data_IF_866040626210
#
_entry.id   IF_866040626210
#
_cell.length_a   1.000
_cell.length_b   1.000
_cell.length_c   1.000
_cell.angle_alpha   90.00
_cell.angle_beta   90.00
_cell.angle_gamma   90.00
#
_symmetry.space_group_name_H-M   'P 1'
#
loop_
_entity.id
_entity.type
_entity.pdbx_description
1 polymer ?
#
# COMPACT_ATOMS: atom_id res chain seq x y z
N UNK A 1 15.56 -17.06 -75.57
CA UNK A 1 17.09 -16.93 -74.85
C UNK A 1 16.98 -15.68 -74.31
N UNK A 2 16.33 -15.49 -72.73
CA UNK A 2 16.11 -16.39 -71.84
C UNK A 2 16.85 -15.43 -70.61
N UNK A 3 16.23 -14.46 -70.14
CA UNK A 3 16.94 -13.87 -68.77
C UNK A 3 16.25 -14.92 -67.60
N UNK A 4 16.87 -14.47 -66.97
CA UNK A 4 16.99 -15.02 -65.12
C UNK A 4 16.23 -14.41 -64.23
N UNK A 5 15.15 -14.99 -64.01
CA UNK A 5 14.71 -15.74 -62.64
C UNK A 5 14.69 -14.53 -61.20
N UNK A 6 13.09 -14.71 -61.02
CA UNK A 6 12.44 -13.55 -60.26
C UNK A 6 12.58 -15.07 -59.14
N UNK A 7 12.89 -14.64 -58.06
CA UNK A 7 12.88 -15.31 -56.74
C UNK A 7 11.40 -15.72 -56.51
N UNK A 8 10.72 -16.58 -55.87
CA UNK A 8 9.59 -16.60 -55.35
C UNK A 8 9.28 -15.88 -53.30
N UNK A 9 8.40 -15.13 -53.09
CA UNK A 9 8.38 -14.98 -52.17
C UNK A 9 7.68 -16.38 -51.36
N UNK A 10 8.34 -16.14 -49.80
CA UNK A 10 7.58 -17.10 -49.06
C UNK A 10 6.50 -16.66 -48.89
N UNK A 11 5.21 -17.15 -48.85
CA UNK A 11 4.07 -16.92 -48.17
C UNK A 11 4.34 -17.84 -46.86
N UNK A 12 4.10 -17.28 -45.38
CA UNK A 12 4.47 -18.13 -43.73
C UNK A 12 3.63 -17.26 -42.96
N UNK A 13 2.87 -18.03 -43.02
CA UNK A 13 2.13 -18.21 -41.56
C UNK A 13 1.74 -17.17 -40.60
N UNK A 14 0.75 -16.44 -40.77
CA UNK A 14 -0.09 -15.68 -39.82
C UNK A 14 0.10 -16.70 -38.43
N UNK A 15 1.08 -16.00 -37.41
CA UNK A 15 0.77 -16.75 -36.08
C UNK A 15 -0.24 -15.96 -35.58
N UNK A 16 -1.16 -16.54 -35.13
CA UNK A 16 -2.14 -16.45 -33.73
C UNK A 16 -1.51 -16.45 -32.89
N UNK A 17 -1.37 -15.31 -32.45
CA UNK A 17 -1.31 -15.54 -30.59
C UNK A 17 -2.17 -16.34 -29.73
N UNK A 18 -1.27 -17.56 -29.37
CA UNK A 18 -1.60 -18.80 -28.60
C UNK A 18 -2.12 -18.23 -27.32
N UNK A 19 -3.03 -17.68 -26.91
CA UNK A 19 -3.81 -18.07 -25.21
C UNK A 19 -3.31 -18.30 -24.67
N UNK A 20 -2.51 -18.59 -23.73
CA UNK A 20 -1.93 -19.36 -22.50
C UNK A 20 -3.36 -19.81 -21.91
N UNK A 21 -3.30 -21.11 -21.14
CA UNK A 21 -4.06 -21.57 -20.78
C UNK A 21 -4.84 -20.96 -19.63
N UNK A 22 -5.85 -20.01 -19.67
CA UNK A 22 -6.64 -18.97 -18.88
C UNK A 22 -6.77 -19.98 -17.20
N UNK A 23 -6.20 -19.05 -16.38
CA UNK A 23 -6.30 -19.48 -15.47
C UNK A 23 -7.41 -19.79 -14.68
N UNK A 24 -7.65 -20.62 -13.70
CA UNK A 24 -9.35 -21.28 -13.36
C UNK A 24 -9.61 -20.01 -12.90
N UNK A 25 -10.75 -19.79 -12.71
CA UNK A 25 -11.55 -19.00 -12.21
C UNK A 25 -11.03 -18.91 -10.51
N UNK A 26 -10.78 -18.45 -9.88
CA UNK A 26 -10.17 -18.69 -8.00
C UNK A 26 -11.79 -18.67 -7.77
N UNK A 27 -11.28 -19.83 -6.65
CA UNK A 27 -12.67 -19.53 -5.58
C UNK A 27 -12.91 -18.62 -4.54
N UNK A 28 -13.76 -18.24 -4.40
CA UNK A 28 -14.02 -16.99 -3.95
C UNK A 28 -13.38 -17.23 -2.44
N UNK A 29 -12.44 -16.05 -2.50
CA UNK A 29 -11.97 -16.02 -0.95
C UNK A 29 -12.91 -15.21 0.15
N UNK A 30 -12.80 -16.17 0.97
CA UNK A 30 -13.54 -16.01 2.44
C UNK A 30 -12.64 -15.40 3.29
N UNK A 31 -13.42 -14.16 3.84
CA UNK A 31 -12.98 -13.85 5.41
C UNK A 31 -13.74 -13.86 6.05
N UNK A 32 -13.53 -14.40 7.76
CA UNK A 32 -14.05 -14.45 8.90
C UNK A 32 -14.20 -13.30 9.16
N UNK A 33 -15.71 -12.98 10.21
CA UNK A 33 -16.02 -11.49 10.64
C UNK A 33 -16.01 -11.75 12.10
N UNK A 34 -15.03 -11.69 12.66
CA UNK A 34 -15.09 -11.47 14.42
C UNK A 34 -15.81 -10.09 15.13
N UNK A 35 -16.87 -10.63 15.82
CA UNK A 35 -17.39 -9.20 16.54
C UNK A 35 -16.87 -8.86 17.88
N UNK A 36 -16.19 -8.27 17.79
CA UNK A 36 -16.01 -7.24 19.34
C UNK A 36 -16.52 -6.03 19.59
N UNK A 37 -16.03 -6.06 21.15
CA UNK A 37 -16.80 -4.91 22.23
C UNK A 37 -15.64 -3.77 21.55
N UNK A 38 -16.22 -2.45 20.92
CA UNK A 38 -16.08 -1.44 20.53
C UNK A 38 -16.43 -0.19 21.08
N UNK A 39 -16.07 0.35 21.59
CA UNK A 39 -16.39 2.00 22.80
C UNK A 39 -17.75 1.71 22.72
N UNK A 40 -18.26 0.43 23.77
CA UNK A 40 -18.87 -0.06 23.87
C UNK A 40 -20.26 -0.78 23.27
N UNK A 41 -19.95 -0.55 22.19
CA UNK A 41 -21.21 -1.65 21.08
C UNK A 41 -20.11 -2.68 20.71
N UNK A 42 -21.33 -3.45 20.12
CA UNK A 42 -20.65 -4.97 18.92
C UNK A 42 -20.15 -4.45 17.86
N UNK A 43 -19.07 -4.48 17.23
CA UNK A 43 -18.63 -4.24 15.54
C UNK A 43 -17.74 -4.85 15.35
N UNK A 44 -17.95 -5.18 13.75
CA UNK A 44 -17.39 -5.97 13.06
C UNK A 44 -15.95 -5.97 12.64
N UNK A 45 -14.76 -6.74 13.08
CA UNK A 45 -13.59 -6.89 12.23
C UNK A 45 -13.58 -8.02 11.30
N UNK A 46 -12.93 -8.01 10.57
CA UNK A 46 -12.61 -8.76 9.35
C UNK A 46 -11.18 -9.01 10.00
N UNK A 47 -10.92 -10.68 9.82
CA UNK A 47 -9.83 -11.34 10.25
C UNK A 47 -9.15 -12.21 8.93
N UNK A 48 -7.72 -12.11 8.58
CA UNK A 48 -7.27 -12.49 7.46
C UNK A 48 -6.47 -13.80 7.70
N UNK A 49 -6.27 -14.72 6.75
CA UNK A 49 -5.70 -16.10 6.72
C UNK A 49 -4.76 -15.73 6.03
N UNK A 50 -3.47 -16.99 5.88
CA UNK A 50 -1.58 -16.72 5.32
C UNK A 50 -1.76 -15.95 4.10
N UNK A 51 -2.75 -16.27 3.16
CA UNK A 51 -2.77 -15.19 1.92
C UNK A 51 -3.62 -14.06 1.92
N UNK A 52 -4.19 -13.80 2.77
CA UNK A 52 -5.37 -12.66 2.26
C UNK A 52 -4.96 -11.04 2.39
N UNK A 53 -5.37 -10.53 1.98
CA UNK A 53 -5.58 -8.74 1.38
C UNK A 53 -5.31 -7.56 2.10
N UNK A 54 -3.82 -8.27 3.09
CA UNK A 54 -3.70 -7.22 4.04
C UNK A 54 -4.19 -5.83 3.63
N UNK A 55 -3.92 -5.21 2.63
CA UNK A 55 -4.20 -4.16 2.39
C UNK A 55 -5.78 -3.37 2.42
N UNK A 56 -6.61 -4.26 1.94
CA UNK A 56 -7.84 -4.44 1.76
C UNK A 56 -8.50 -4.13 3.39
N UNK A 57 -7.89 -4.93 4.03
CA UNK A 57 -8.30 -5.74 5.44
C UNK A 57 -8.15 -4.49 6.28
N UNK A 58 -7.29 -3.58 6.18
CA UNK A 58 -6.42 -3.09 7.13
C UNK A 58 -7.15 -1.95 6.91
N UNK A 59 -7.87 -0.98 5.63
CA UNK A 59 -8.27 0.04 5.32
C UNK A 59 -10.04 -0.74 6.07
N UNK A 60 -10.45 -1.73 5.50
CA UNK A 60 -11.86 -2.02 5.84
C UNK A 60 -12.01 -1.69 7.07
N UNK A 61 -11.39 -2.85 8.08
CA UNK A 61 -11.40 -2.35 9.53
C UNK A 61 -11.44 -0.68 10.11
N UNK A 62 -10.10 -0.48 9.77
CA UNK A 62 -10.03 1.34 10.05
C UNK A 62 -11.91 2.03 9.57
N UNK A 63 -12.42 1.43 8.45
CA UNK A 63 -13.86 1.96 8.44
C UNK A 63 -15.00 1.41 9.31
N UNK A 64 -14.57 0.20 9.01
CA UNK A 64 -15.88 -0.33 10.44
C UNK A 64 -15.89 -0.01 11.65
N UNK A 65 -14.37 0.41 12.28
CA UNK A 65 -13.94 0.93 13.34
C UNK A 65 -14.51 2.40 13.65
N UNK A 66 -14.11 3.25 12.32
CA UNK A 66 -14.20 5.01 12.36
C UNK A 66 -16.19 4.94 12.54
N UNK A 67 -16.83 3.62 11.72
CA UNK A 67 -18.51 4.24 11.56
C UNK A 67 -19.35 4.44 12.49
N UNK A 68 -18.62 4.22 13.82
CA UNK A 68 -19.04 4.70 15.14
C UNK A 68 -18.66 5.55 15.90
N UNK A 69 -16.90 5.93 15.61
CA UNK A 69 -16.97 7.09 16.28
C UNK A 69 -17.28 8.47 15.70
N UNK A 70 -17.90 8.68 15.15
CA UNK A 70 -19.31 9.78 15.09
C UNK A 70 -20.38 10.06 14.91
N UNK A 71 -21.63 10.13 15.63
CA UNK A 71 -22.61 10.50 15.25
C UNK A 71 -23.33 11.25 14.34
N UNK A 72 -24.22 10.03 13.54
CA UNK A 72 -24.50 10.03 12.41
C UNK A 72 -23.99 9.66 11.00
N UNK A 73 -22.85 9.44 11.32
CA UNK A 73 -21.58 8.88 10.37
C UNK A 73 -22.29 7.72 9.13
N UNK A 74 -22.35 8.04 7.73
CA UNK A 74 -22.54 7.23 6.94
C UNK A 74 -21.08 6.62 7.08
N UNK A 75 -21.23 5.03 7.33
CA UNK A 75 -20.09 4.24 7.23
C UNK A 75 -20.68 2.61 6.72
N UNK A 76 -19.21 1.80 6.85
CA UNK A 76 -19.93 0.22 6.75
C UNK A 76 -20.50 -0.29 7.30
N UNK A 77 -21.36 -0.49 6.99
CA UNK A 77 -22.44 -1.86 8.07
C UNK A 77 -22.33 -3.08 8.04
N UNK A 78 -22.07 -4.29 8.36
CA UNK A 78 -21.73 -5.57 7.97
C UNK A 78 -23.65 -5.79 8.74
N UNK A 79 -24.38 -7.12 8.16
CA UNK A 79 -25.73 -7.28 8.82
C UNK A 79 -25.08 -7.80 10.05
N UNK A 80 -26.24 -7.63 11.15
CA UNK A 80 -25.90 -8.69 12.57
C UNK A 80 -25.85 -10.09 12.64
N UNK A 81 -24.84 -10.73 13.15
CA UNK A 81 -24.55 -11.88 13.03
C UNK A 81 -23.61 -12.54 11.46
N UNK A 82 -23.35 -11.50 10.59
CA UNK A 82 -22.36 -12.12 9.54
C UNK A 82 -21.31 -12.45 9.76
N UNK A 83 -20.57 -13.69 9.69
CA UNK A 83 -19.73 -14.05 10.05
C UNK A 83 -18.91 -14.43 8.93
N UNK A 84 -18.91 -14.33 8.12
CA UNK A 84 -17.83 -14.41 6.32
C UNK A 84 -18.27 -13.44 5.60
N UNK A 85 -17.56 -12.47 4.62
CA UNK A 85 -17.55 -11.82 3.83
C UNK A 85 -16.66 -12.14 2.81
N UNK A 86 -16.79 -11.75 1.71
CA UNK A 86 -16.09 -12.29 0.52
C UNK A 86 -15.17 -10.86 0.04
N UNK A 87 -14.15 -11.03 -0.90
CA UNK A 87 -13.35 -10.11 -1.16
C UNK A 87 -14.37 -8.75 -2.62
N UNK A 88 -15.22 -9.57 -3.02
CA UNK A 88 -16.21 -8.66 -3.68
C UNK A 88 -16.98 -7.88 -2.95
N UNK A 89 -17.75 -8.18 -1.72
CA UNK A 89 -18.52 -7.98 -0.49
C UNK A 89 -17.66 -6.23 -0.78
N UNK A 90 -16.36 -6.51 0.51
CA UNK A 90 -15.29 -5.66 0.85
C UNK A 90 -15.39 -4.77 -0.14
N UNK A 91 -14.80 -5.06 -1.04
CA UNK A 91 -14.14 -3.93 -2.53
C UNK A 91 -16.10 -3.16 -2.86
N UNK A 92 -17.00 -3.76 -2.94
CA UNK A 92 -17.97 -2.86 -3.04
C UNK A 92 -18.28 -1.41 -2.18
N UNK A 93 -18.12 -2.24 -0.57
CA UNK A 93 -18.31 -1.44 0.64
C UNK A 93 -17.39 0.27 0.44
N UNK A 94 -15.85 -0.55 0.04
CA UNK A 94 -15.25 0.30 -0.10
C UNK A 94 -15.05 1.42 -1.04
N UNK A 95 -15.69 1.02 -2.44
CA UNK A 95 -16.08 1.71 -3.61
C UNK A 95 -17.27 2.59 -3.30
N UNK A 96 -18.83 2.16 -2.40
CA UNK A 96 -19.62 2.85 -1.84
C UNK A 96 -18.63 4.05 -0.71
N UNK A 97 -18.04 3.78 -0.19
CA UNK A 97 -16.97 4.91 0.56
C UNK A 97 -16.79 6.05 0.40
N UNK A 98 -15.68 5.42 -1.16
CA UNK A 98 -14.86 6.45 -1.88
C UNK A 98 -16.24 6.93 -2.70
N UNK A 99 -16.97 6.56 -3.16
CA UNK A 99 -17.88 7.89 -3.82
C UNK A 99 -19.02 8.81 -2.83
N UNK A 100 -18.54 8.11 -1.71
CA UNK A 100 -19.79 8.82 -0.79
C UNK A 100 -19.15 10.28 0.12
N UNK A 101 -17.55 10.39 -0.34
CA UNK A 101 -16.76 10.94 -0.08
C UNK A 101 -17.04 12.48 -0.74
N UNK A 102 -17.22 13.85 0.15
CA UNK A 102 -17.21 15.09 -0.32
C UNK A 102 -15.74 16.04 -0.29
N UNK A 103 -15.78 17.00 -1.63
CA UNK A 103 -14.79 17.46 -1.48
C UNK A 103 -14.65 18.58 -0.79
N UNK A 104 -13.46 18.61 0.13
CA UNK A 104 -13.28 19.63 0.99
C UNK A 104 -13.37 20.89 1.11
N UNK A 105 -13.76 21.66 -0.34
CA UNK A 105 -13.56 22.82 -0.61
C UNK A 105 -14.22 22.99 -2.12
N UNK A 106 -14.98 24.02 -2.20
CA UNK A 106 -15.79 24.01 -3.29
C UNK A 106 -15.09 24.84 -4.83
N UNK A 107 -13.82 24.97 -4.45
CA UNK A 107 -13.14 25.93 -5.65
C UNK A 107 -13.26 25.17 -6.98
N UNK A 108 -13.91 25.60 -8.36
CA UNK A 108 -13.62 24.21 -9.48
C UNK A 108 -13.01 23.47 -9.87
N UNK A 109 -11.15 24.32 -9.68
CA UNK A 109 -10.15 23.64 -9.82
C UNK A 109 -9.85 22.34 -8.72
N UNK A 110 -10.29 22.05 -7.37
CA UNK A 110 -10.02 21.65 -6.42
C UNK A 110 -11.00 20.63 -6.82
N UNK A 111 -12.23 20.43 -7.46
CA UNK A 111 -13.27 19.98 -7.81
C UNK A 111 -12.83 18.81 -8.74
N UNK A 112 -12.15 19.71 -9.94
CA UNK A 112 -11.70 18.81 -10.93
C UNK A 112 -10.30 17.76 -10.22
N UNK A 113 -9.59 17.92 -9.57
CA UNK A 113 -8.53 17.51 -9.01
C UNK A 113 -9.41 16.13 -8.45
N UNK A 114 -10.63 16.32 -7.32
CA UNK A 114 -11.15 15.28 -5.95
C UNK A 114 -12.04 14.56 -7.53
N UNK A 115 -11.95 14.56 -8.51
CA UNK A 115 -13.20 13.85 -9.46
C UNK A 115 -11.99 12.95 -9.96
N UNK A 116 -10.49 13.81 -10.70
CA UNK A 116 -9.73 12.52 -10.74
C UNK A 116 -9.23 12.07 -9.55
N UNK A 117 -8.89 12.40 -8.53
CA UNK A 117 -8.48 11.47 -7.72
C UNK A 117 -9.20 10.15 -7.05
N UNK A 118 -10.92 10.55 -7.48
CA UNK A 118 -11.65 9.87 -7.22
C UNK A 118 -11.39 8.00 -8.54
N UNK A 119 -11.46 9.23 -9.98
CA UNK A 119 -11.34 7.59 -10.98
C UNK A 119 -10.05 7.19 -10.73
N UNK A 120 -8.62 7.55 -10.51
CA UNK A 120 -7.71 6.97 -10.09
C UNK A 120 -8.04 6.43 -9.18
N UNK A 121 -8.21 6.54 -7.82
CA UNK A 121 -8.60 5.81 -6.89
C UNK A 121 -9.38 4.44 -7.03
N UNK A 122 -10.43 4.14 -8.20
CA UNK A 122 -10.72 3.05 -8.73
C UNK A 122 -10.09 2.72 -9.91
N UNK A 123 -9.75 3.08 -10.31
CA UNK A 123 -8.22 1.88 -11.21
C UNK A 123 -7.30 1.39 -9.90
N UNK A 124 -7.01 1.80 -9.11
CA UNK A 124 -6.31 0.96 -7.99
C UNK A 124 -6.86 0.38 -7.27
N UNK A 125 -7.90 -0.06 -6.67
CA UNK A 125 -8.84 -0.62 -6.00
C UNK A 125 -8.54 -2.08 -6.43
N UNK A 126 -8.87 -2.73 -7.13
CA UNK A 126 -8.41 -4.24 -7.84
C UNK A 126 -7.09 -4.72 -6.73
N UNK A 127 -5.97 -3.71 -7.14
CA UNK A 127 -4.54 -4.01 -5.96
C UNK A 127 -4.92 -4.28 -4.88
N UNK A 128 -5.29 -3.61 -3.88
CA UNK A 128 -5.71 -4.15 -2.92
C UNK A 128 -6.01 -5.25 -2.22
N UNK A 129 -6.90 -6.02 -3.27
CA UNK A 129 -6.65 -7.08 -3.18
C UNK A 129 -5.71 -8.84 -3.21
N UNK A 130 -5.04 -8.04 -4.62
CA UNK A 130 -3.73 -8.53 -4.78
C UNK A 130 -2.61 -8.53 -4.38
N UNK A 131 -2.49 -7.46 -3.67
CA UNK A 131 -0.95 -6.48 -3.64
C UNK A 131 -1.01 -5.36 -3.28
N UNK A 132 -0.63 -4.49 -2.62
CA UNK A 132 -0.61 -2.69 -2.72
C UNK A 132 0.84 -2.57 -2.73
N UNK A 133 1.57 -1.97 -3.65
CA UNK A 133 2.96 -1.43 -3.56
C UNK A 133 3.20 -0.12 -2.92
N UNK A 134 3.97 -0.23 -1.80
CA UNK A 134 4.45 1.13 -0.78
C UNK A 134 6.16 1.42 -1.24
N UNK A 135 6.55 2.44 -1.24
CA UNK A 135 7.48 2.61 -1.17
C UNK A 135 8.20 3.58 -0.46
N UNK A 136 8.93 3.16 0.84
CA UNK A 136 8.97 3.76 2.39
C UNK A 136 10.02 4.88 2.28
N UNK A 137 10.52 6.09 2.67
CA UNK A 137 11.42 7.13 3.17
C UNK A 137 12.13 6.85 4.42
N UNK A 138 12.99 6.75 5.06
CA UNK A 138 13.75 6.35 5.98
C UNK A 138 13.40 7.43 7.09
N UNK A 139 13.11 8.94 6.33
CA UNK A 139 13.48 10.25 7.11
C UNK A 139 11.76 10.73 8.07
N UNK A 140 10.89 9.73 7.94
CA UNK A 140 9.67 10.14 8.66
C UNK A 140 8.70 9.17 8.90
N UNK A 141 8.06 9.08 9.82
CA UNK A 141 6.73 7.76 10.04
C UNK A 141 5.37 8.14 9.34
N UNK A 142 5.78 8.79 8.34
CA UNK A 142 4.19 9.02 7.20
C UNK A 142 4.90 9.40 5.83
N UNK A 143 6.16 9.11 5.64
CA UNK A 143 7.24 9.37 4.68
C UNK A 143 7.30 8.06 3.65
N UNK A 144 6.29 8.52 2.75
CA UNK A 144 6.42 7.34 1.14
C UNK A 144 6.26 8.09 0.16
N UNK A 145 6.99 7.55 -0.82
CA UNK A 145 6.99 8.00 -2.45
C UNK A 145 5.61 7.91 -2.58
N UNK A 146 4.90 8.91 -3.28
CA UNK A 146 4.02 9.21 -3.92
C UNK A 146 3.43 8.14 -4.99
N UNK A 147 2.63 6.71 -4.63
CA UNK A 147 2.76 6.21 -5.77
C UNK A 147 1.07 5.82 -5.93
N UNK A 148 0.30 5.85 -7.07
CA UNK A 148 -1.18 5.69 -7.43
C UNK A 148 -2.03 4.98 -6.67
N UNK A 149 -1.72 4.13 -5.84
CA UNK A 149 -1.84 3.33 -5.05
C UNK A 149 -2.32 3.78 -3.47
N UNK A 150 -1.10 5.00 -3.29
CA UNK A 150 -1.61 5.53 -1.82
C UNK A 150 -2.84 6.27 -1.82
N UNK A 151 -3.67 6.76 -2.96
CA UNK A 151 -4.30 8.01 -3.10
C UNK A 151 -5.56 7.49 -2.57
N UNK A 152 -6.02 6.30 -2.41
CA UNK A 152 -7.00 5.68 -1.60
C UNK A 152 -6.87 6.02 -0.02
N UNK A 153 -5.87 6.02 0.68
CA UNK A 153 -5.59 6.85 1.93
C UNK A 153 -5.86 7.95 2.30
N UNK A 154 -5.37 8.73 1.25
CA UNK A 154 -5.81 10.39 1.10
C UNK A 154 -7.41 10.61 1.14
N UNK A 155 -7.78 9.75 0.05
CA UNK A 155 -9.40 9.91 -0.22
C UNK A 155 -10.40 9.48 1.12
N UNK A 156 -10.09 8.73 1.47
CA UNK A 156 -10.38 8.26 3.03
C UNK A 156 -10.18 8.64 4.14
N UNK A 157 -9.00 9.64 3.88
CA UNK A 157 -8.33 10.17 5.39
C UNK A 157 -7.43 9.48 6.26
N UNK A 158 -7.26 8.62 5.88
CA UNK A 158 -6.59 7.33 6.78
C UNK A 158 -5.30 7.52 6.53
N UNK A 159 -4.83 8.42 7.80
CA UNK A 159 -2.87 8.42 8.11
C UNK A 159 -2.72 6.73 7.44
N UNK A 160 -1.37 6.50 6.78
CA UNK A 160 -0.75 5.62 6.38
C UNK A 160 0.66 5.88 7.02
N UNK A 161 1.17 4.92 7.69
CA UNK A 161 2.61 4.89 8.77
C UNK A 161 3.57 3.77 8.64
N UNK A 162 5.23 3.91 8.55
CA UNK A 162 5.46 3.16 8.80
C UNK A 162 6.60 3.49 9.91
N UNK A 163 7.36 2.32 10.53
CA UNK A 163 8.55 2.64 11.51
C UNK A 163 9.57 2.42 11.03
N UNK A 164 10.33 2.52 10.16
CA UNK A 164 10.92 2.36 9.66
C UNK A 164 11.81 3.11 9.01
N UNK A 165 12.47 4.10 9.96
CA UNK A 165 13.42 5.12 10.55
C UNK A 165 14.81 4.82 10.48
N UNK A 166 15.79 5.72 10.19
CA UNK A 166 17.22 5.87 10.44
C UNK A 166 16.93 6.71 11.58
N UNK A 167 18.06 6.09 12.50
CA UNK A 167 18.65 6.53 13.49
C UNK A 167 19.43 7.93 13.47
N UNK A 168 19.08 9.41 13.80
CA UNK A 168 19.63 10.42 13.79
C UNK A 168 21.25 10.58 14.95
N UNK A 169 21.46 9.58 15.65
CA UNK A 169 22.44 9.06 16.66
C UNK A 169 23.50 8.44 15.86
N UNK A 170 22.99 7.99 14.42
CA UNK A 170 23.84 7.60 13.76
C UNK A 170 24.64 8.21 12.60
N UNK A 171 25.24 8.92 12.39
CA UNK A 171 25.13 10.14 11.38
C UNK A 171 25.86 9.46 10.25
N UNK A 172 26.91 8.69 10.33
CA UNK A 172 27.39 7.88 9.08
C UNK A 172 26.14 7.44 8.18
N UNK A 173 25.36 6.32 8.99
CA UNK A 173 24.03 5.92 8.14
C UNK A 173 22.98 7.26 8.00
N UNK A 174 23.23 8.25 8.64
CA UNK A 174 22.15 9.08 8.16
C UNK A 174 22.77 9.95 6.98
N UNK A 175 24.10 10.22 6.89
CA UNK A 175 24.52 10.69 5.30
C UNK A 175 24.82 9.76 4.40
N UNK A 176 24.58 7.92 4.77
CA UNK A 176 24.65 7.21 3.22
C UNK A 176 23.29 6.83 3.10
N UNK A 177 22.15 6.70 3.66
CA UNK A 177 20.96 6.95 3.43
C UNK A 177 20.41 8.05 2.92
N UNK A 178 20.46 9.03 3.37
CA UNK A 178 20.00 10.04 2.91
C UNK A 178 18.26 10.34 3.16
N UNK A 179 18.06 11.02 2.04
CA UNK A 179 16.37 11.00 1.50
C UNK A 179 15.99 10.36 0.82
N UNK A 180 16.87 9.04 0.39
CA UNK A 180 16.57 8.26 -0.59
C UNK A 180 15.21 7.20 -0.47
N UNK A 181 14.30 7.00 -0.87
CA UNK A 181 13.24 6.05 -1.04
C UNK A 181 13.84 4.48 -0.87
N UNK A 182 13.44 3.35 -0.61
CA UNK A 182 13.98 2.30 -0.57
C UNK A 182 14.58 1.54 -1.65
N UNK A 183 13.70 1.88 -2.76
CA UNK A 183 14.07 1.31 -4.27
C UNK A 183 15.17 2.62 -4.37
N UNK A 184 15.43 3.33 -4.42
CA UNK A 184 16.21 4.71 -4.56
C UNK A 184 17.55 4.03 -3.93
N UNK A 185 17.25 3.63 -2.47
CA UNK A 185 18.55 3.19 -1.66
C UNK A 185 19.48 1.86 -2.09
N UNK A 186 18.63 0.68 -2.76
CA UNK A 186 18.66 -0.66 -3.06
C UNK A 186 19.53 -0.31 -4.68
N UNK A 187 19.34 0.95 -5.52
CA UNK A 187 19.80 1.27 -6.39
C UNK A 187 21.22 1.65 -6.09
N UNK A 188 21.29 2.77 -5.78
CA UNK A 188 22.56 3.11 -5.02
C UNK A 188 23.38 2.18 -4.53
N UNK A 189 23.30 1.22 -3.38
CA UNK A 189 23.93 0.31 -3.16
C UNK A 189 24.23 -0.66 -4.05
N UNK A 190 23.67 -1.15 -4.96
CA UNK A 190 24.14 -1.98 -6.27
C UNK A 190 25.05 -0.98 -7.18
N UNK A 191 25.25 0.68 -7.34
CA UNK A 191 26.03 1.19 -8.09
C UNK A 191 27.09 1.21 -7.19
N UNK A 192 27.34 1.35 -6.31
CA UNK A 192 28.35 1.68 -5.63
C UNK A 192 29.31 -0.12 -4.93
N UNK A 193 28.60 -1.16 -5.09
CA UNK A 193 29.22 -2.29 -5.53
C UNK A 193 29.82 -2.91 -6.72
N UNK A 194 29.40 -1.76 -7.70
CA UNK A 194 30.03 -1.87 -8.95
C UNK A 194 31.12 -1.17 -9.43
N UNK A 195 30.82 0.14 -8.81
CA UNK A 195 31.89 1.14 -8.82
C UNK A 195 33.96 0.15 -7.89
N UNK A 196 34.63 0.99 -9.02
CA UNK A 196 35.95 0.69 -9.11
C UNK A 196 36.70 1.63 -7.96
N UNK A 197 37.25 1.29 -6.56
CA UNK A 197 37.71 2.13 -5.26
C UNK A 197 38.65 3.09 -5.75
N UNK A 198 38.68 4.59 -5.37
CA UNK A 198 38.29 4.32 -3.73
C UNK A 198 37.09 5.54 -3.29
N UNK A 199 36.18 5.96 -4.41
CA UNK A 199 35.46 7.10 -3.90
C UNK A 199 33.76 6.40 -3.25
N UNK A 200 33.57 5.19 -3.68
CA UNK A 200 32.11 4.76 -3.41
C UNK A 200 31.97 3.70 -2.72
N UNK A 201 32.85 2.92 -2.09
CA UNK A 201 32.75 1.50 -1.00
C UNK A 201 31.78 2.34 -0.12
N UNK A 202 32.32 3.12 0.90
CA UNK A 202 32.46 3.14 2.51
C UNK A 202 30.34 3.77 2.94
N UNK A 203 29.82 4.29 1.80
CA UNK A 203 28.30 4.70 2.19
C UNK A 203 27.41 3.48 1.12
N UNK A 204 28.31 2.56 0.51
CA UNK A 204 27.39 1.96 0.10
C UNK A 204 26.75 0.46 1.09
N UNK A 205 28.40 0.14 1.39
CA UNK A 205 28.27 -0.49 2.92
C UNK A 205 27.63 0.19 3.79
N UNK A 206 27.48 0.65 4.53
CA UNK A 206 26.78 1.24 5.42
C UNK A 206 25.27 1.16 5.55
N UNK A 207 24.85 2.05 4.05
CA UNK A 207 23.27 1.84 3.64
C UNK A 207 23.02 0.23 3.52
N UNK A 208 23.67 -0.65 2.98
CA UNK A 208 23.69 -2.17 3.14
C UNK A 208 23.35 -2.33 4.52
N UNK A 209 24.65 -2.24 5.58
CA UNK A 209 24.13 -2.76 6.57
C UNK A 209 23.15 -2.29 7.54
N UNK A 210 22.46 -0.91 7.45
CA UNK A 210 21.25 -0.57 7.89
C UNK A 210 19.88 -1.28 7.28
N UNK A 211 20.06 -1.69 6.31
CA UNK A 211 19.01 -2.72 5.41
C UNK A 211 18.90 -4.02 6.02
N UNK A 212 19.77 -4.50 6.59
CA UNK A 212 20.36 -5.97 7.39
C UNK A 212 20.04 -5.39 8.07
N UNK A 213 20.75 -5.46 9.42
CA UNK A 213 19.84 -4.43 10.69
C UNK A 213 18.48 -4.18 10.95
N UNK A 214 17.88 -3.59 9.83
CA UNK A 214 16.35 -3.17 10.20
C UNK A 214 15.68 -4.25 9.15
N UNK A 215 15.88 -5.48 9.04
CA UNK A 215 15.26 -5.89 7.96
C UNK A 215 13.93 -6.62 8.31
N UNK A 216 13.59 -6.18 10.04
CA UNK A 216 11.82 -6.37 10.39
C UNK A 216 11.02 -4.83 9.54
N UNK A 217 11.81 -4.24 9.62
CA UNK A 217 11.07 -2.81 8.69
C UNK A 217 10.81 -1.90 10.04
N UNK A 218 11.65 -2.14 11.01
CA UNK A 218 10.59 -1.31 12.00
C UNK A 218 12.27 -1.14 12.95
N UNK A 219 12.66 0.52 13.65
CA UNK A 219 13.91 0.18 14.02
C UNK A 219 12.94 1.12 15.70
N UNK A 220 13.92 0.94 16.75
CA UNK A 220 13.69 2.05 18.04
C UNK A 220 13.25 3.41 17.92
N UNK A 221 13.92 3.91 16.88
CA UNK A 221 13.78 5.10 16.41
C UNK A 221 12.28 5.77 16.23
N UNK A 222 12.06 4.66 14.59
CA UNK A 222 10.82 4.94 14.19
C UNK A 222 9.63 4.46 14.64
N UNK A 223 9.72 3.51 16.06
CA UNK A 223 9.01 3.29 17.19
C UNK A 223 8.35 4.60 18.15
N UNK A 224 9.96 5.43 18.46
CA UNK A 224 9.50 6.28 19.37
C UNK A 224 8.86 7.52 18.46
N UNK A 225 9.66 7.28 17.17
CA UNK A 225 8.46 8.97 16.30
C UNK A 225 7.38 8.39 16.34
N UNK A 226 7.09 7.17 15.82
CA UNK A 226 5.56 6.74 15.84
C UNK A 226 4.73 6.98 16.99
N UNK A 227 5.16 6.65 18.25
CA UNK A 227 4.50 7.17 18.96
C UNK A 227 4.23 8.67 19.63
N UNK A 228 5.25 9.45 19.29
CA UNK A 228 5.08 10.58 19.17
C UNK A 228 3.99 11.35 18.50
N UNK A 229 4.17 10.98 17.15
CA UNK A 229 3.40 11.68 15.76
C UNK A 229 2.19 10.89 15.78
N UNK A 230 2.12 9.61 16.10
CA UNK A 230 0.21 9.17 15.97
C UNK A 230 -0.65 10.11 17.55
N UNK A 231 -1.41 10.49 16.77
CA UNK A 231 -2.64 11.20 17.73
C UNK A 231 -3.35 10.17 18.70
N UNK A 232 -3.64 10.44 19.76
CA UNK A 232 -4.47 9.29 20.88
C UNK A 232 -6.00 9.01 19.85
N UNK A 233 -6.18 7.68 20.10
CA UNK A 233 -7.59 7.34 19.39
C UNK A 233 -7.51 7.71 18.38
N UNK A 234 -6.45 8.12 17.00
CA UNK A 234 -7.02 7.76 15.79
C UNK A 234 -6.32 6.41 15.61
N UNK A 235 -7.67 5.93 14.19
CA UNK A 235 -7.15 4.85 13.46
C UNK A 235 -6.87 5.40 12.12
N UNK A 236 -5.47 4.43 12.02
CA UNK A 236 -4.63 4.57 10.51
C UNK A 236 -4.40 2.94 10.13
N UNK A 237 -3.36 3.00 9.22
CA UNK A 237 -2.46 2.22 8.70
C UNK A 237 -1.26 1.72 8.87
N UNK A 238 -0.71 0.73 9.11
CA UNK A 238 0.59 0.47 9.85
C UNK A 238 1.12 -0.29 8.83
N UNK A 239 2.64 -0.39 7.40
CA UNK A 239 2.87 -0.86 7.04
C UNK A 239 4.03 -1.58 7.95
N UNK A 240 4.47 -2.69 8.16
CA UNK A 240 5.47 -3.43 8.02
C UNK A 240 5.62 -4.81 7.89
N UNK A 241 7.00 -5.39 7.64
CA UNK A 241 7.20 -6.40 6.92
C UNK A 241 6.41 -7.00 5.78
N UNK A 242 6.18 -6.26 5.28
CA UNK A 242 5.23 -6.40 3.76
C UNK A 242 4.09 -6.53 4.05
N UNK A 243 3.73 -6.14 5.45
CA UNK A 243 2.16 -6.32 5.83
C UNK A 243 1.47 -4.88 6.12
N UNK A 244 0.09 -4.87 6.07
CA UNK A 244 -0.70 -3.75 6.62
C UNK A 244 -1.41 -4.04 8.00
N UNK A 245 -1.42 -3.46 8.61
CA UNK A 245 -1.95 -3.35 10.04
C UNK A 245 -3.12 -2.38 9.91
N UNK A 246 -4.11 -2.34 10.98
CA UNK A 246 -4.79 -1.05 11.14
C UNK A 246 -3.95 -0.99 12.74
N UNK A 247 -4.25 0.27 12.79
CA UNK A 247 -3.02 0.96 14.08
C UNK A 247 -4.38 1.71 14.69
N UNK A 248 -3.95 1.74 16.44
CA UNK A 248 -4.38 2.66 17.18
C UNK A 248 -3.37 3.37 18.12
N UNK A 249 -3.74 4.19 18.99
CA UNK A 249 -2.94 4.72 19.81
C UNK A 249 -4.09 4.60 21.30
N UNK A 250 -3.66 4.39 21.93
CA UNK A 250 -4.48 4.19 23.42
C UNK A 250 -3.13 4.11 24.51
N UNK A 251 -3.53 4.97 25.41
CA UNK A 251 -3.33 5.12 26.95
C UNK A 251 -3.71 4.12 28.19
#
# INVERSE_FOLDING_TARGET
>A
RGDPEATPSPEGGGSCPQAGPAEPPRAPEFYCVKWIRWKGERTPVVTQSENGPCPLLAIMNVLLLRWKARPGGKGVKLPPQKEVVTAEELMAHLGDCILATQPRETSEGLQLNFQQNISDTMTVLPKLSTGLDVNVRFTGVSDFEYTPECIVFDLLNIPLYHGWLVDPQSPETVQAVGKLSYNQLVEKIITCKQATPPLGVPAGLVAEQFLEATASQLSYHGLCELTAAAPEGELGVFFRNNHFSTMTKHR
#
